data_IF_588610331819
#
_entry.id   IF_588610331819
#
_cell.length_a   1.000
_cell.length_b   1.000
_cell.length_c   1.000
_cell.angle_alpha   90.00
_cell.angle_beta   90.00
_cell.angle_gamma   90.00
#
_symmetry.space_group_name_H-M   'P 1'
#
loop_
_entity.id
_entity.type
_entity.pdbx_description
1 polymer ?
#
# COMPACT_ATOMS: atom_id res chain seq x y z
N UNK A 1 12.05 15.63 15.19
CA UNK A 1 10.62 15.20 16.87
C UNK A 1 11.00 13.63 16.66
N UNK A 2 11.93 13.66 17.50
CA UNK A 2 12.07 11.84 17.54
C UNK A 2 12.12 11.44 19.00
N UNK A 3 11.33 11.57 20.14
CA UNK A 3 11.17 11.13 20.88
C UNK A 3 10.80 10.50 21.96
N UNK A 4 9.41 10.33 21.05
CA UNK A 4 8.15 9.34 21.11
C UNK A 4 8.89 7.54 21.25
N UNK A 5 9.93 7.16 20.30
CA UNK A 5 9.93 5.56 20.34
C UNK A 5 10.67 5.32 21.61
N UNK A 6 10.90 6.23 22.77
CA UNK A 6 11.88 5.71 23.96
C UNK A 6 10.99 5.09 24.79
N UNK A 7 9.61 5.29 25.06
CA UNK A 7 8.89 5.19 26.25
C UNK A 7 8.46 3.78 25.76
N UNK A 8 8.53 3.21 24.85
CA UNK A 8 7.84 1.94 24.78
C UNK A 8 8.79 0.73 25.58
N UNK A 9 9.82 0.98 26.38
CA UNK A 9 10.46 -0.01 26.60
C UNK A 9 10.52 -0.24 28.38
N UNK A 10 9.53 0.12 28.70
CA UNK A 10 9.14 0.26 30.22
C UNK A 10 7.59 0.88 30.84
N UNK A 11 6.41 -0.44 30.27
CA UNK A 11 5.73 -0.43 31.47
C UNK A 11 4.56 -1.31 30.94
N UNK A 12 4.80 -2.15 30.30
CA UNK A 12 3.60 -3.43 29.71
C UNK A 12 3.16 -3.93 31.27
N UNK A 13 2.12 -3.59 31.42
CA UNK A 13 1.99 -4.16 32.97
C UNK A 13 -0.21 -3.78 33.09
N UNK A 14 -0.33 -4.18 31.75
CA UNK A 14 -1.56 -3.99 31.62
C UNK A 14 -2.29 -5.19 30.82
N UNK A 15 -3.57 -5.48 30.71
CA UNK A 15 -4.39 -6.85 30.08
C UNK A 15 -4.02 -6.96 29.02
N UNK A 16 -3.97 -7.94 28.10
CA UNK A 16 -3.54 -8.32 26.75
C UNK A 16 -4.49 -6.97 25.53
N UNK A 17 -5.51 -6.89 26.17
CA UNK A 17 -6.13 -5.89 25.54
C UNK A 17 -5.68 -4.17 25.64
N UNK A 18 -4.65 -4.07 26.43
CA UNK A 18 -4.33 -2.52 26.79
C UNK A 18 -3.19 -2.94 25.57
N UNK A 19 -2.28 -4.09 25.78
CA UNK A 19 -0.90 -4.35 24.98
C UNK A 19 -1.28 -4.16 23.45
N UNK A 20 -2.42 -4.26 22.65
CA UNK A 20 -2.94 -4.24 21.23
C UNK A 20 -3.24 -2.55 20.76
N UNK A 21 -3.83 -2.29 21.88
CA UNK A 21 -4.24 -0.76 21.94
C UNK A 21 -2.74 0.14 21.61
N UNK A 22 -2.00 -0.10 22.57
CA UNK A 22 -0.73 0.65 22.51
C UNK A 22 0.07 0.84 21.45
N UNK A 23 0.27 -0.97 21.35
CA UNK A 23 1.15 -1.00 19.87
C UNK A 23 0.09 -0.56 18.82
N UNK A 24 -0.53 -0.88 18.75
CA UNK A 24 -1.96 0.13 17.26
C UNK A 24 -1.43 1.87 17.32
N UNK A 25 -1.68 2.20 17.90
CA UNK A 25 -1.60 3.90 18.62
C UNK A 25 -0.34 3.93 17.87
N UNK A 26 0.95 3.16 18.59
CA UNK A 26 2.16 3.44 18.14
C UNK A 26 2.14 3.13 16.55
N UNK A 27 1.55 2.13 15.94
CA UNK A 27 1.58 1.94 14.83
C UNK A 27 1.01 3.57 14.45
N UNK A 28 -0.37 3.54 14.66
CA UNK A 28 -0.53 4.72 13.89
C UNK A 28 0.08 6.03 13.84
N UNK A 29 0.96 6.63 14.70
CA UNK A 29 1.89 7.41 14.55
C UNK A 29 3.01 7.45 13.74
N UNK A 30 3.23 5.77 13.48
CA UNK A 30 4.47 5.48 12.46
C UNK A 30 3.73 5.80 11.00
N UNK A 31 2.55 5.33 10.94
CA UNK A 31 1.79 5.45 9.64
C UNK A 31 1.88 7.07 9.35
N UNK A 32 1.41 7.85 10.34
CA UNK A 32 1.28 9.34 10.38
C UNK A 32 2.36 9.95 9.74
N UNK A 33 3.89 9.41 10.15
CA UNK A 33 5.17 9.63 10.13
C UNK A 33 5.05 9.60 8.90
N UNK A 34 4.76 8.12 8.66
CA UNK A 34 5.67 7.56 7.11
C UNK A 34 4.96 8.52 5.96
N UNK A 35 2.90 8.68 6.19
CA UNK A 35 2.22 9.76 5.47
C UNK A 35 2.80 11.15 5.00
N UNK A 36 3.36 11.62 6.00
CA UNK A 36 4.11 12.50 6.27
C UNK A 36 6.06 13.20 5.23
N UNK A 37 6.38 11.70 5.09
CA UNK A 37 6.89 11.91 4.72
C UNK A 37 6.88 11.13 2.85
N UNK A 38 6.05 10.76 2.86
CA UNK A 38 5.82 10.27 1.25
C UNK A 38 5.46 11.80 0.37
N UNK A 39 4.23 12.52 1.54
CA UNK A 39 3.96 13.60 0.90
C UNK A 39 5.01 14.62 0.56
N UNK A 40 6.03 14.81 1.59
CA UNK A 40 7.40 15.70 1.90
C UNK A 40 8.66 15.19 0.44
N UNK A 41 8.58 13.73 0.44
CA UNK A 41 9.76 13.62 -0.98
C UNK A 41 8.72 12.67 -2.01
N UNK A 42 7.22 13.32 -2.39
CA UNK A 42 6.82 13.10 -3.46
C UNK A 42 6.94 12.15 -4.19
N UNK A 43 6.76 11.08 -3.31
CA UNK A 43 6.35 9.54 -3.01
C UNK A 43 4.47 9.42 -3.01
N UNK A 44 3.93 10.12 -3.20
CA UNK A 44 2.02 10.31 -2.67
C UNK A 44 1.58 9.80 -4.79
N UNK A 45 2.56 10.03 -5.18
CA UNK A 45 2.50 9.44 -6.77
C UNK A 45 3.90 8.33 -7.35
N UNK A 46 3.40 7.57 -7.30
CA UNK A 46 4.26 6.05 -8.00
C UNK A 46 4.02 5.59 -9.26
N UNK A 47 4.88 5.84 -10.08
CA UNK A 47 5.05 5.87 -11.43
C UNK A 47 4.64 4.09 -11.78
N UNK A 48 3.51 3.55 -12.60
CA UNK A 48 3.19 2.11 -13.01
C UNK A 48 4.03 2.12 -14.27
N UNK A 49 4.48 0.73 -14.39
CA UNK A 49 5.23 0.48 -15.87
C UNK A 49 3.75 0.15 -16.98
N UNK A 50 4.43 0.08 -17.95
CA UNK A 50 3.72 0.51 -18.71
C UNK A 50 2.53 -1.33 -19.16
N UNK A 51 1.61 -1.54 -18.99
CA UNK A 51 1.15 -2.63 -19.66
C UNK A 51 0.78 -2.75 -20.88
N UNK A 52 1.32 -4.32 -21.61
CA UNK A 52 1.10 -4.22 -23.06
C UNK A 52 0.95 -5.91 -23.16
N UNK A 53 -0.89 -6.30 -23.27
CA UNK A 53 -1.26 -8.04 -22.58
C UNK A 53 -2.14 -7.93 -23.53
N UNK A 54 -2.98 -8.64 -24.01
CA UNK A 54 -4.29 -8.95 -24.94
C UNK A 54 -5.05 -8.46 -25.36
N UNK A 55 -4.22 -7.03 -26.28
CA UNK A 55 -4.79 -5.90 -27.24
C UNK A 55 -4.99 -5.07 -26.10
N UNK A 56 -4.59 -4.97 -24.73
CA UNK A 56 -4.56 -3.54 -23.80
C UNK A 56 -3.05 -3.35 -23.86
N UNK A 57 -3.10 -2.14 -24.73
CA UNK A 57 -1.35 -1.35 -24.70
C UNK A 57 -1.57 0.07 -23.91
N UNK A 58 -1.57 0.43 -22.19
CA UNK A 58 -1.52 1.16 -21.56
C UNK A 58 -0.26 1.89 -21.02
N UNK A 59 0.48 3.08 -21.15
CA UNK A 59 0.84 3.87 -20.81
C UNK A 59 0.98 4.45 -19.75
N UNK A 60 1.81 5.17 -19.33
CA UNK A 60 1.82 6.37 -18.25
C UNK A 60 0.98 6.14 -16.93
N UNK A 61 1.35 5.28 -16.96
CA UNK A 61 0.34 4.77 -15.31
C UNK A 61 0.40 5.28 -14.31
N UNK A 62 -0.11 6.00 -13.43
CA UNK A 62 0.25 6.37 -11.86
C UNK A 62 -0.69 6.02 -10.73
N UNK A 63 0.09 5.54 -9.89
CA UNK A 63 -0.71 5.00 -8.45
C UNK A 63 -0.86 6.28 -7.41
N UNK A 64 -1.92 6.53 -7.26
CA UNK A 64 -2.26 7.55 -6.52
C UNK A 64 -3.45 7.75 -5.36
N UNK A 65 -3.67 8.04 -3.91
CA UNK A 65 -2.39 8.58 -3.24
C UNK A 65 -1.74 7.49 -1.86
N UNK A 66 -0.75 7.06 -2.38
CA UNK A 66 -0.20 6.09 -0.81
C UNK A 66 -0.12 7.18 0.16
N UNK A 67 0.25 7.88 -0.06
CA UNK A 67 0.07 9.17 1.46
C UNK A 67 -1.30 9.53 2.41
N UNK A 68 -2.60 8.60 1.74
CA UNK A 68 -3.49 7.95 2.39
C UNK A 68 -3.67 6.87 2.96
N UNK A 69 -2.69 5.96 3.54
CA UNK A 69 -2.60 4.46 3.86
C UNK A 69 -2.96 5.36 5.71
N UNK A 70 -3.82 3.83 5.93
CA UNK A 70 -4.22 4.13 7.14
C UNK A 70 -3.85 2.89 7.80
N UNK A 71 -4.40 2.60 9.18
CA UNK A 71 -4.89 1.10 9.76
C UNK A 71 -6.37 0.88 9.82
N UNK A 72 -6.54 -0.47 8.62
CA UNK A 72 -7.63 -0.62 9.22
C UNK A 72 -8.31 -1.97 9.84
N UNK A 73 -7.89 -2.51 11.32
CA UNK A 73 -7.73 -3.15 12.15
C UNK A 73 -6.66 -3.10 13.31
N UNK A 74 -7.18 -3.70 14.54
CA UNK A 74 -6.01 -3.83 15.15
C UNK A 74 -4.47 -4.48 15.21
N UNK A 75 -3.20 -3.57 15.11
CA UNK A 75 -2.30 -4.41 15.14
C UNK A 75 -1.87 -5.40 15.95
N UNK A 76 -1.14 -6.63 15.87
CA UNK A 76 -0.68 -7.79 16.72
C UNK A 76 0.45 -7.52 16.96
N UNK A 77 1.17 -7.94 17.90
CA UNK A 77 2.90 -8.31 18.55
C UNK A 77 2.79 -9.69 18.68
N UNK A 78 3.91 -9.87 18.23
CA UNK A 78 3.98 -11.49 18.58
C UNK A 78 6.19 -11.67 19.02
N UNK A 79 6.11 -11.10 20.38
CA UNK A 79 7.52 -11.22 20.59
C UNK A 79 8.02 -12.66 20.43
N UNK A 80 8.92 -12.72 19.61
CA UNK A 80 10.10 -13.98 19.24
C UNK A 80 11.25 -13.74 19.78
N UNK A 81 11.17 -14.26 20.69
CA UNK A 81 12.43 -14.41 22.26
C UNK A 81 13.02 -13.24 22.77
N UNK A 82 14.31 -12.72 22.58
CA UNK A 82 14.59 -11.46 23.12
C UNK A 82 14.69 -10.69 22.52
N UNK A 83 15.20 -10.52 20.91
CA UNK A 83 15.59 -9.66 20.41
C UNK A 83 14.70 -8.78 18.92
N UNK A 84 13.61 -9.72 19.31
CA UNK A 84 12.52 -9.91 17.39
C UNK A 84 11.54 -9.47 17.85
N UNK A 85 11.09 -8.58 17.61
CA UNK A 85 9.13 -8.41 17.53
C UNK A 85 8.49 -8.60 16.01
N UNK A 86 7.48 -9.55 16.05
CA UNK A 86 6.73 -9.73 14.42
C UNK A 86 5.68 -8.95 14.83
N UNK A 87 5.25 -7.85 14.01
CA UNK A 87 4.17 -6.83 14.09
C UNK A 87 3.63 -7.31 12.46
N UNK A 88 1.86 -7.45 12.69
CA UNK A 88 1.58 -7.67 12.16
C UNK A 88 0.38 -6.74 12.00
N UNK A 89 0.01 -6.19 10.77
CA UNK A 89 -1.47 -4.90 10.79
C UNK A 89 -2.36 -5.01 9.51
N UNK A 90 -3.33 -4.68 9.56
CA UNK A 90 -3.69 -4.25 8.22
C UNK A 90 -3.81 -2.90 7.92
N UNK A 91 -3.68 -2.50 6.99
CA UNK A 91 -3.95 -1.35 6.31
C UNK A 91 -4.73 -1.48 5.23
N UNK A 92 -5.13 -0.09 4.93
CA UNK A 92 -5.88 0.25 3.56
C UNK A 92 -5.54 1.67 3.50
N UNK A 93 -6.02 2.17 2.18
CA UNK A 93 -6.13 3.23 1.51
C UNK A 93 -7.46 4.01 1.53
N UNK A 94 -7.23 5.53 2.21
CA UNK A 94 -8.79 6.28 2.30
C UNK A 94 -8.73 6.57 0.24
N UNK A 95 -8.23 6.69 -0.37
CA UNK A 95 -8.29 6.99 -1.82
C UNK A 95 -7.21 5.58 -2.47
N UNK A 96 -7.87 4.57 -3.38
CA UNK A 96 -7.24 3.84 -3.81
C UNK A 96 -7.61 4.39 -5.26
N UNK A 97 -6.69 5.40 -6.15
CA UNK A 97 -6.40 5.73 -7.41
C UNK A 97 -5.15 5.29 -8.20
N UNK A 98 -5.42 4.30 -9.09
CA UNK A 98 -4.63 4.31 -10.25
C UNK A 98 -5.39 4.83 -11.68
N UNK A 99 -4.39 5.34 -12.45
CA UNK A 99 -4.61 5.92 -13.74
C UNK A 99 -3.72 5.70 -14.77
N UNK A 100 -4.20 5.85 -15.83
CA UNK A 100 -3.24 5.35 -17.24
C UNK A 100 -3.79 6.56 -18.29
N UNK A 101 -2.82 7.21 -18.67
CA UNK A 101 -3.36 8.20 -19.53
C UNK A 101 -3.09 8.13 -20.69
N UNK A 102 -2.64 6.81 -21.59
CA UNK A 102 -3.36 6.36 -22.72
C UNK A 102 -3.22 4.89 -22.59
N UNK A 103 -4.19 4.24 -22.95
CA UNK A 103 -4.50 3.18 -23.68
C UNK A 103 -5.25 2.96 -24.47
N UNK A 104 -4.43 2.34 -25.29
CA UNK A 104 -5.34 1.85 -27.17
C UNK A 104 -5.41 0.27 -26.52
N UNK A 105 -6.49 0.03 -27.10
CA UNK A 105 -7.52 -1.29 -26.59
C UNK A 105 -7.72 -1.75 -28.04
N UNK A 106 -7.67 -3.03 -28.25
CA UNK A 106 -7.57 -3.74 -29.77
C UNK A 106 -6.92 -2.95 -30.94
N UNK A 107 -5.99 -2.28 -30.50
CA UNK A 107 -5.43 -1.12 -31.90
C UNK A 107 -5.48 0.02 -31.71
N UNK A 108 -7.43 0.48 -32.24
CA UNK A 108 -7.76 1.31 -32.25
C UNK A 108 -8.29 2.38 -31.09
N UNK A 109 -8.51 2.14 -29.73
CA UNK A 109 -9.45 2.93 -29.19
C UNK A 109 -8.35 3.54 -28.24
N UNK A 110 -8.34 4.82 -28.32
CA UNK A 110 -6.85 5.37 -27.38
C UNK A 110 -8.16 6.41 -26.48
N UNK A 111 -7.82 5.75 -25.57
CA UNK A 111 -8.51 6.32 -24.28
C UNK A 111 -7.73 6.55 -23.07
N UNK A 112 -8.00 7.42 -22.23
CA UNK A 112 -7.85 7.58 -20.77
C UNK A 112 -8.58 6.41 -19.56
N UNK A 113 -7.42 5.73 -18.52
CA UNK A 113 -8.02 4.63 -18.20
C UNK A 113 -8.02 5.29 -16.70
N UNK A 114 -8.91 4.94 -15.71
CA UNK A 114 -8.87 5.00 -14.44
C UNK A 114 -9.51 3.92 -13.72
N UNK A 115 -8.99 3.49 -12.39
CA UNK A 115 -9.24 2.06 -11.75
C UNK A 115 -9.32 2.52 -10.51
N UNK A 116 -10.45 2.76 -9.80
CA UNK A 116 -10.66 2.58 -8.12
C UNK A 116 -11.01 1.54 -7.63
N UNK A 117 -10.55 1.44 -6.42
CA UNK A 117 -10.70 0.08 -5.53
C UNK A 117 -11.55 0.61 -4.19
N UNK A 118 -12.70 0.87 -4.40
CA UNK A 118 -13.70 1.40 -2.80
C UNK A 118 -12.89 0.18 -1.80
N UNK A 119 -13.04 -0.93 -2.13
CA UNK A 119 -12.28 -2.36 -0.97
C UNK A 119 -11.15 -2.33 -1.67
N UNK A 120 -10.22 -1.66 -0.62
CA UNK A 120 -8.70 -2.68 -0.45
C UNK A 120 -8.48 -3.06 0.72
N UNK A 121 -7.63 -4.03 1.03
CA UNK A 121 -6.49 -4.67 2.11
C UNK A 121 -5.22 -4.27 2.20
N UNK A 122 -4.44 -3.86 2.74
CA UNK A 122 -3.21 -4.59 2.62
C UNK A 122 -2.78 -4.93 3.83
N UNK A 123 -2.31 -6.08 4.13
CA UNK A 123 -1.54 -6.74 5.00
C UNK A 123 -0.27 -6.60 5.13
N UNK A 124 0.46 -5.58 6.15
CA UNK A 124 1.70 -5.85 6.38
C UNK A 124 2.05 -6.82 7.89
N UNK A 125 3.62 -7.13 6.95
CA UNK A 125 4.20 -8.11 7.99
C UNK A 125 5.45 -7.26 8.20
N UNK A 126 6.10 -7.04 9.87
CA UNK A 126 7.31 -6.40 9.81
C UNK A 126 7.99 -6.73 11.11
N UNK A 127 9.44 -7.00 10.83
CA UNK A 127 9.95 -7.47 12.13
C UNK A 127 10.79 -6.58 12.65
N UNK A 128 10.66 -6.13 14.07
CA UNK A 128 11.72 -5.12 14.26
C UNK A 128 12.53 -5.58 15.44
N UNK A 129 13.91 -5.64 14.75
CA UNK A 129 15.14 -6.27 15.53
C UNK A 129 15.99 -5.36 16.06
N UNK A 130 16.03 -5.99 17.45
CA UNK A 130 17.13 -4.91 18.48
C UNK A 130 18.63 -5.05 17.96
N UNK A 131 19.56 -4.61 17.78
CA UNK A 131 21.01 -5.09 17.89
C UNK A 131 21.55 -3.95 18.27
N UNK A 132 22.16 -4.19 19.81
CA UNK A 132 23.08 -3.57 20.80
C UNK A 132 22.39 -1.98 21.19
N UNK A 133 22.49 -0.65 20.41
CA UNK A 133 21.56 0.66 20.28
C UNK A 133 20.97 1.00 19.14
N UNK A 134 20.76 0.09 18.17
CA UNK A 134 20.32 0.09 17.13
C UNK A 134 18.85 -0.46 17.47
N UNK A 135 17.84 -0.04 16.20
CA UNK A 135 16.47 -0.61 15.86
C UNK A 135 16.54 -0.49 14.52
N UNK A 136 16.64 -1.90 13.90
CA UNK A 136 15.80 -1.64 12.21
C UNK A 136 14.72 -2.53 12.42
N UNK A 137 14.15 -2.11 10.98
CA UNK A 137 12.96 -2.98 10.39
C UNK A 137 13.51 -3.91 9.35
N UNK A 138 12.57 -4.88 9.13
CA UNK A 138 12.81 -5.68 8.16
C UNK A 138 11.13 -5.80 7.90
N UNK A 139 11.19 -5.57 6.74
CA UNK A 139 9.71 -6.04 6.02
C UNK A 139 9.60 -7.42 5.39
N UNK A 140 8.94 -8.31 5.99
CA UNK A 140 9.36 -9.49 6.14
C UNK A 140 7.98 -9.83 4.96
N UNK A 141 6.73 -9.65 4.59
CA UNK A 141 5.66 -9.46 3.83
C UNK A 141 4.65 -8.19 3.72
N UNK A 142 4.15 -8.16 2.30
CA UNK A 142 3.27 -7.11 1.78
C UNK A 142 2.12 -8.15 1.34
N UNK A 143 1.11 -8.36 1.39
CA UNK A 143 -0.23 -8.87 0.75
C UNK A 143 -1.20 -7.83 0.13
N UNK A 144 -1.55 -7.65 -1.17
CA UNK A 144 -2.13 -6.67 -1.66
C UNK A 144 -3.97 -7.55 -1.69
N UNK A 145 -4.88 -7.34 -1.15
CA UNK A 145 -6.58 -7.95 -1.42
C UNK A 145 -6.98 -6.85 -2.53
N UNK A 146 -7.16 -6.04 -3.74
CA UNK A 146 -8.57 -5.49 -3.72
C UNK A 146 -9.81 -6.37 -4.46
N UNK A 147 -11.06 -5.73 -3.70
CA UNK A 147 -12.02 -6.09 -4.44
C UNK A 147 -12.57 -4.99 -4.82
N UNK A 148 -13.92 -5.06 -5.80
CA UNK A 148 -14.37 -4.41 -6.48
C UNK A 148 -14.07 -3.40 -7.18
N UNK A 149 -13.44 -3.76 -8.05
CA UNK A 149 -12.60 -2.89 -8.98
C UNK A 149 -13.71 -2.66 -9.57
N UNK A 150 -13.46 -1.05 -9.89
CA UNK A 150 -14.22 -0.02 -10.81
C UNK A 150 -13.34 0.91 -11.76
N UNK A 151 -13.43 0.60 -12.83
CA UNK A 151 -12.94 1.24 -14.15
C UNK A 151 -13.68 2.55 -14.88
N UNK A 152 -13.70 3.53 -14.63
CA UNK A 152 -13.89 4.87 -15.67
C UNK A 152 -12.72 4.85 -16.85
N UNK A 153 -13.52 5.38 -18.17
CA UNK A 153 -12.86 5.28 -19.38
C UNK A 153 -13.53 6.81 -20.19
N UNK A 154 -12.39 8.01 -19.73
CA UNK A 154 -12.62 9.22 -20.93
C UNK A 154 -13.74 10.07 -19.89
N UNK A 155 -13.84 11.19 -20.24
CA UNK A 155 -14.92 12.55 -19.52
C UNK A 155 -16.14 11.48 -20.00
N UNK A 156 -16.67 11.16 -20.65
CA UNK A 156 -17.79 10.58 -21.17
C UNK A 156 -18.53 9.08 -20.47
N UNK A 157 -19.72 9.21 -19.65
CA UNK A 157 -20.46 7.94 -19.81
C UNK A 157 -21.04 7.15 -20.43
N UNK A 158 -20.36 7.05 -21.62
CA UNK A 158 -21.15 6.18 -22.79
C UNK A 158 -21.09 4.99 -22.82
N UNK A 159 -22.01 4.14 -23.58
CA UNK A 159 -21.83 2.60 -23.79
C UNK A 159 -21.58 1.53 -23.27
N UNK A 160 -22.47 0.90 -22.16
CA UNK A 160 -22.71 -0.26 -21.71
C UNK A 160 -21.72 -1.40 -21.89
N UNK A 161 -21.26 -1.66 -23.43
CA UNK A 161 -21.01 -2.69 -24.45
C UNK A 161 -19.76 -2.72 -24.46
N UNK A 162 -19.28 -0.90 -23.98
CA UNK A 162 -17.71 -1.08 -24.12
C UNK A 162 -16.70 -1.13 -23.50
N UNK A 163 -17.25 -0.71 -21.66
CA UNK A 163 -17.39 -0.43 -20.63
C UNK A 163 -17.11 -2.06 -20.12
N UNK A 164 -17.72 -3.11 -20.44
CA UNK A 164 -18.21 -4.67 -20.38
C UNK A 164 -16.56 -5.60 -21.13
N UNK A 165 -15.95 -4.85 -22.03
CA UNK A 165 -14.99 -5.41 -22.67
C UNK A 165 -13.09 -4.59 -21.91
N UNK A 166 -13.90 -3.73 -21.80
CA UNK A 166 -12.45 -2.78 -21.44
C UNK A 166 -12.42 -3.62 -19.06
N UNK A 167 -13.20 -4.04 -18.62
CA UNK A 167 -13.41 -4.24 -17.53
C UNK A 167 -13.17 -5.55 -17.51
N UNK A 168 -13.41 -6.47 -18.39
CA UNK A 168 -13.38 -7.72 -19.45
C UNK A 168 -11.65 -7.78 -19.03
N UNK A 169 -11.09 -6.58 -19.90
CA UNK A 169 -9.57 -6.85 -20.55
C UNK A 169 -9.15 -6.37 -18.69
N UNK A 170 -8.91 -5.32 -18.13
CA UNK A 170 -8.94 -5.49 -16.82
C UNK A 170 -9.03 -6.28 -15.93
N UNK A 171 -9.67 -7.20 -15.99
CA UNK A 171 -10.01 -8.31 -14.82
C UNK A 171 -9.09 -9.72 -15.41
N UNK A 172 -9.27 -9.59 -16.59
CA UNK A 172 -7.79 -10.64 -16.95
C UNK A 172 -6.63 -10.30 -17.11
N UNK A 173 -6.25 -9.13 -16.76
CA UNK A 173 -4.86 -8.60 -16.35
C UNK A 173 -4.72 -8.11 -14.74
N UNK A 174 -5.72 -8.33 -13.71
CA UNK A 174 -5.62 -7.98 -12.46
C UNK A 174 -4.69 -8.61 -11.57
N UNK A 175 -4.02 -9.90 -11.86
CA UNK A 175 -3.13 -9.87 -11.14
C UNK A 175 -1.93 -9.79 -11.97
N UNK A 176 -1.61 -8.67 -13.36
CA UNK A 176 -0.24 -8.01 -13.49
C UNK A 176 -0.27 -6.66 -13.02
N UNK A 177 -1.16 -6.08 -12.75
CA UNK A 177 -1.75 -4.73 -12.53
C UNK A 177 -1.34 -5.29 -10.22
N UNK A 178 -1.90 -6.19 -10.00
CA UNK A 178 -1.72 -6.01 -8.34
C UNK A 178 -0.15 -6.52 -8.48
N UNK A 179 0.65 -7.54 -8.95
CA UNK A 179 1.84 -7.39 -9.57
C UNK A 179 2.84 -6.32 -8.89
N UNK A 180 1.98 -5.35 -10.37
CA UNK A 180 3.26 -3.84 -10.62
C UNK A 180 2.91 -2.96 -9.29
N UNK A 181 1.68 -2.81 -8.61
CA UNK A 181 1.48 -2.18 -7.76
C UNK A 181 2.61 -3.02 -6.45
N UNK A 182 2.44 -4.44 -5.99
CA UNK A 182 3.10 -5.23 -5.36
C UNK A 182 4.68 -4.38 -5.31
N UNK A 183 5.46 -4.74 -6.33
CA UNK A 183 6.74 -4.67 -6.70
C UNK A 183 7.03 -3.11 -5.94
N UNK A 184 6.39 -2.24 -6.99
CA UNK A 184 6.33 -1.15 -6.45
C UNK A 184 6.11 -0.19 -5.25
N UNK A 185 5.38 -1.08 -4.46
CA UNK A 185 4.90 -0.64 -2.92
C UNK A 185 6.31 -1.17 -1.89
N UNK A 186 6.40 -2.60 -2.18
CA UNK A 186 7.33 -3.28 -1.90
C UNK A 186 8.99 -2.56 -1.82
N UNK A 187 9.12 -1.95 -2.95
CA UNK A 187 10.52 -1.29 -2.89
C UNK A 187 10.50 -0.45 -2.30
N UNK A 188 9.48 0.92 -2.33
CA UNK A 188 9.19 1.98 -1.32
C UNK A 188 8.80 1.64 -0.01
N UNK A 189 8.45 0.63 0.46
CA UNK A 189 8.36 0.50 2.04
C UNK A 189 9.63 -0.19 2.75
N UNK A 190 10.41 -1.04 1.74
CA UNK A 190 11.88 -1.78 2.26
C UNK A 190 13.20 -0.14 2.19
N UNK A 191 12.49 0.78 1.37
CA UNK A 191 13.58 2.19 1.75
C UNK A 191 13.14 3.08 3.17
N UNK A 192 12.06 2.81 3.33
CA UNK A 192 11.40 3.14 4.53
C UNK A 192 12.22 2.25 5.85
N UNK A 193 11.79 1.15 5.84
CA UNK A 193 12.36 0.34 6.28
C UNK A 193 13.73 0.20 6.65
N UNK A 194 14.70 0.59 5.99
CA UNK A 194 16.16 0.48 6.52
C UNK A 194 16.79 2.07 6.76
N UNK A 195 15.57 2.77 7.41
CA UNK A 195 15.92 3.77 7.98
C UNK A 195 16.32 3.54 9.82
N UNK A 196 16.83 4.06 10.02
CA UNK A 196 17.12 3.81 11.27
C UNK A 196 16.05 4.63 11.53
N UNK A 197 15.02 3.80 12.91
CA UNK A 197 13.82 4.41 14.02
C UNK A 197 13.77 4.87 14.98
N UNK A 198 15.11 4.78 15.64
CA UNK A 198 16.06 4.98 16.83
C UNK A 198 16.87 6.15 16.59
#
# INVERSE_FOLDING_TARGET
MVLLLVTLCFCFTGSYTTIAEDVSYSIDLLLDSISALIKTDNYSRITLPSINKNGLHCDAGVFSDLSTIHRTGNATIDIQGDYMALISTSLGLTEFRLAYRKCVVAGVFRRSLRITAPEDSVTLQLSVHHKGTRCYAVLNSINIDLQNLQVYTGDKWYNKTEDWLINWLIKLNKDRLLESIYDVIWKQAKVLSNKNFC
#
